data_IF_713747276782
#
_entry.id   IF_713747276782
#
_cell.length_a   1.000
_cell.length_b   1.000
_cell.length_c   1.000
_cell.angle_alpha   90.00
_cell.angle_beta   90.00
_cell.angle_gamma   90.00
#
_symmetry.space_group_name_H-M   'P 1'
#
loop_
_entity.id
_entity.type
_entity.pdbx_description
1 polymer ?
#
# COMPACT_ATOMS: atom_id res chain seq x y z
N UNK A 1 1.64 -5.61 14.67
CA UNK A 1 1.77 -6.71 13.52
C UNK A 1 0.24 -6.85 13.06
N UNK A 2 -0.13 -6.75 11.57
CA UNK A 2 -0.71 -7.24 10.87
C UNK A 2 -0.69 -8.78 10.43
N UNK A 3 -2.11 -9.36 10.80
CA UNK A 3 -2.68 -10.71 10.67
C UNK A 3 -3.39 -11.05 9.64
N UNK A 4 -3.60 -11.53 8.40
CA UNK A 4 -4.98 -12.61 8.05
C UNK A 4 -4.67 -13.62 7.96
N UNK A 5 -5.68 -14.26 8.16
CA UNK A 5 -5.72 -16.00 8.46
C UNK A 5 -6.62 -16.71 7.41
N UNK A 6 -6.39 -16.99 6.58
CA UNK A 6 -7.39 -18.11 5.72
C UNK A 6 -8.45 -17.24 4.89
N UNK A 7 -7.96 -15.84 4.53
CA UNK A 7 -8.83 -15.43 3.96
C UNK A 7 -9.54 -16.14 2.84
N UNK A 8 -10.89 -15.92 2.63
CA UNK A 8 -11.82 -16.11 1.37
C UNK A 8 -12.63 -14.95 1.55
N UNK A 9 -12.28 -14.41 0.03
CA UNK A 9 -13.82 -13.84 -0.36
C UNK A 9 -13.75 -14.29 -2.12
N UNK A 10 -15.64 -13.82 -2.59
CA UNK A 10 -15.63 -13.37 -3.49
C UNK A 10 -16.49 -12.50 -3.93
N UNK A 11 -16.74 -11.54 -4.81
CA UNK A 11 -17.67 -10.90 -5.23
C UNK A 11 -19.34 -11.44 -5.39
N UNK A 12 -19.36 -12.25 -5.81
CA UNK A 12 -20.74 -13.16 -5.74
C UNK A 12 -20.38 -14.71 -5.58
N UNK A 13 -21.46 -14.85 -4.30
CA UNK A 13 -21.55 -16.50 -4.38
C UNK A 13 -21.35 -17.32 -5.27
N UNK A 14 -21.71 -17.35 -7.02
CA UNK A 14 -21.70 -18.40 -7.75
C UNK A 14 -20.33 -18.02 -8.33
N UNK A 15 -19.37 -17.21 -8.53
CA UNK A 15 -18.08 -16.96 -8.94
C UNK A 15 -17.23 -17.55 -8.41
N UNK A 16 -15.94 -18.03 -8.84
CA UNK A 16 -15.14 -18.21 -8.25
C UNK A 16 -13.90 -17.35 -7.38
N UNK A 17 -13.94 -17.77 -5.81
CA UNK A 17 -12.95 -17.26 -4.92
C UNK A 17 -11.68 -16.14 -5.68
N UNK A 18 -11.89 -14.75 -5.32
CA UNK A 18 -10.56 -14.35 -5.65
C UNK A 18 -10.14 -14.13 -4.94
N UNK A 19 -9.98 -14.72 -3.50
CA UNK A 19 -9.32 -14.69 -2.31
C UNK A 19 -9.73 -16.36 -1.89
N UNK A 20 -8.69 -17.23 -1.81
CA UNK A 20 -9.03 -18.23 -1.42
C UNK A 20 -7.02 -18.71 -0.70
N UNK A 21 -8.19 -18.80 0.63
CA UNK A 21 -7.03 -19.51 1.68
C UNK A 21 -6.20 -18.91 2.10
N UNK A 22 -6.09 -16.87 1.89
CA UNK A 22 -4.55 -16.15 1.51
C UNK A 22 -4.22 -15.99 3.47
N UNK A 23 -3.22 -16.10 3.89
CA UNK A 23 -2.77 -15.62 4.69
C UNK A 23 -1.64 -15.38 4.64
N UNK A 24 -1.30 -13.91 5.44
CA UNK A 24 0.18 -13.36 5.74
C UNK A 24 0.36 -12.38 7.24
N UNK A 25 1.54 -12.56 7.14
CA UNK A 25 1.64 -11.42 8.65
C UNK A 25 3.03 -10.25 8.29
N UNK A 26 2.63 -9.57 8.75
CA UNK A 26 3.70 -7.71 9.04
C UNK A 26 3.37 -7.39 10.25
N UNK A 27 5.03 -7.37 10.17
CA UNK A 27 5.28 -7.12 11.94
C UNK A 27 5.10 -5.73 11.93
N UNK A 28 4.49 -4.93 12.76
CA UNK A 28 5.24 -3.01 13.44
C UNK A 28 6.45 -2.61 12.61
N UNK A 29 6.01 -1.69 12.06
CA UNK A 29 7.44 -0.83 11.43
C UNK A 29 7.90 -1.71 10.14
N UNK A 30 7.41 -2.57 9.61
CA UNK A 30 7.80 -3.00 8.60
C UNK A 30 7.55 -2.97 7.35
N UNK A 31 7.45 -2.73 6.24
CA UNK A 31 7.12 -2.17 4.77
C UNK A 31 7.04 -3.89 4.13
N UNK A 32 5.43 -4.30 4.31
CA UNK A 32 5.27 -5.85 3.38
C UNK A 32 5.09 -5.10 1.47
N UNK A 33 5.20 -5.78 0.33
CA UNK A 33 5.04 -5.66 -0.77
C UNK A 33 4.22 -6.52 -1.21
N UNK A 34 3.32 -6.88 -2.13
CA UNK A 34 2.31 -7.22 -2.21
C UNK A 34 3.01 -7.38 -3.63
N UNK A 35 3.19 -8.64 -4.38
CA UNK A 35 3.70 -8.51 -5.88
C UNK A 35 2.89 -9.67 -6.59
N UNK A 36 2.58 -9.50 -7.82
CA UNK A 36 2.04 -10.70 -8.82
C UNK A 36 1.07 -9.96 -9.78
N UNK A 37 0.62 -10.80 -11.08
CA UNK A 37 0.05 -10.53 -12.23
C UNK A 37 -1.36 -10.16 -12.04
N UNK A 38 -1.69 -8.55 -13.22
CA UNK A 38 -2.82 -7.93 -13.04
C UNK A 38 -3.86 -9.12 -12.57
N UNK A 39 -5.17 -8.84 -12.25
CA UNK A 39 -6.04 -10.03 -11.62
C UNK A 39 -6.27 -10.88 -10.93
N UNK A 40 -4.76 -10.74 -10.29
CA UNK A 40 -4.41 -11.88 -9.42
C UNK A 40 -5.20 -11.78 -8.12
N UNK A 41 -5.75 -10.39 -7.54
CA UNK A 41 -6.68 -10.83 -6.21
C UNK A 41 -6.02 -9.47 -5.21
N UNK A 42 -4.99 -8.71 -5.81
CA UNK A 42 -3.86 -7.65 -4.85
C UNK A 42 -5.03 -6.44 -4.66
N UNK A 43 -5.80 -5.78 -5.19
CA UNK A 43 -6.16 -4.46 -5.06
C UNK A 43 -7.73 -5.31 -3.92
N UNK A 44 -8.06 -6.73 -4.30
CA UNK A 44 -9.41 -7.08 -3.11
C UNK A 44 -8.71 -7.43 -2.20
N UNK A 45 -7.74 -8.20 -1.71
CA UNK A 45 -6.59 -8.61 -0.83
C UNK A 45 -6.58 -7.03 0.22
N UNK A 46 -6.13 -5.99 -0.56
CA UNK A 46 -5.60 -4.82 0.27
C UNK A 46 -6.89 -4.15 0.78
N UNK A 47 -8.03 -4.01 -0.16
CA UNK A 47 -9.98 -4.00 0.54
C UNK A 47 -10.70 -4.80 1.60
N UNK A 48 -9.66 -5.78 1.30
CA UNK A 48 -10.30 -6.71 2.44
C UNK A 48 -9.44 -7.11 4.06
N UNK A 49 -8.36 -6.26 3.63
CA UNK A 49 -7.98 -6.08 4.81
C UNK A 49 -8.30 -4.99 5.61
N UNK A 50 -8.44 -3.51 4.46
CA UNK A 50 -9.05 -2.30 5.31
C UNK A 50 -10.52 -2.71 5.33
N UNK A 51 -10.94 -3.96 5.62
CA UNK A 51 -12.80 -4.11 5.94
C UNK A 51 -13.69 -3.08 5.11
N UNK A 52 -13.12 -2.86 3.98
CA UNK A 52 -13.99 -2.33 2.56
C UNK A 52 -15.10 -3.43 1.72
N UNK A 53 -14.27 -4.87 1.89
CA UNK A 53 -14.89 -6.14 1.44
C UNK A 53 -14.85 -6.83 2.54
N UNK A 54 -15.82 -7.31 3.04
CA UNK A 54 -16.01 -8.19 4.18
C UNK A 54 -15.57 -9.72 3.48
N UNK A 55 -14.46 -10.69 4.09
CA UNK A 55 -14.56 -12.01 4.25
C UNK A 55 -15.79 -12.74 4.03
N UNK A 56 -15.65 -14.02 3.73
CA UNK A 56 -16.65 -15.44 3.89
C UNK A 56 -16.13 -16.14 4.35
N UNK A 57 -14.84 -16.10 5.46
CA UNK A 57 -13.85 -16.73 6.38
C UNK A 57 -12.57 -15.94 6.28
N UNK A 58 -11.76 -16.26 7.20
CA UNK A 58 -11.09 -16.07 7.90
C UNK A 58 -10.87 -14.69 8.88
N UNK A 59 -9.60 -14.46 9.35
CA UNK A 59 -9.69 -13.77 10.05
C UNK A 59 -8.54 -12.48 9.57
N UNK A 60 -8.71 -11.10 10.01
CA UNK A 60 -7.91 -10.25 10.08
C UNK A 60 -7.81 -9.38 11.24
N UNK A 61 -6.72 -9.49 11.96
CA UNK A 61 -6.45 -8.73 13.01
C UNK A 61 -5.16 -7.42 12.72
N UNK A 62 -5.36 -6.72 13.88
CA UNK A 62 -3.67 -5.61 13.84
C UNK A 62 -3.22 -5.44 15.48
N UNK A 63 -2.55 -5.57 15.43
CA UNK A 63 -1.48 -5.63 17.00
C UNK A 63 -2.64 -6.36 17.81
N UNK A 64 -3.44 -7.50 17.68
CA UNK A 64 -4.29 -8.23 18.44
C UNK A 64 -5.56 -7.99 18.38
N UNK A 65 -6.33 -6.66 17.76
CA UNK A 65 -6.94 -5.98 17.04
C UNK A 65 -8.39 -6.97 16.01
N UNK A 66 -9.24 -7.36 16.29
CA UNK A 66 -10.19 -7.93 15.10
C UNK A 66 -10.50 -6.63 14.36
N UNK A 67 -10.31 -6.74 13.36
CA UNK A 67 -10.53 -5.44 12.11
C UNK A 67 -11.85 -5.40 11.46
N UNK A 68 -12.04 -6.77 11.33
CA UNK A 68 -13.36 -7.63 10.82
C UNK A 68 -14.50 -7.04 11.78
N UNK A 69 -14.53 -7.13 12.92
CA UNK A 69 -15.43 -6.50 14.18
C UNK A 69 -15.71 -4.85 14.29
N UNK A 70 -14.52 -4.96 14.00
CA UNK A 70 -14.76 -2.80 14.15
C UNK A 70 -16.09 -2.26 13.02
N UNK A 71 -16.30 -1.02 13.65
CA UNK A 71 -16.91 0.13 12.74
C UNK A 71 -15.90 0.68 11.80
N UNK A 72 -16.47 1.01 10.76
CA UNK A 72 -15.72 1.73 9.69
C UNK A 72 -15.05 2.93 10.67
N UNK A 73 -15.39 4.08 11.05
CA UNK A 73 -14.96 4.87 11.74
C UNK A 73 -13.74 4.57 12.32
N UNK A 74 -13.77 3.39 13.29
CA UNK A 74 -12.68 2.60 14.20
C UNK A 74 -11.10 1.87 13.37
N UNK A 75 -11.96 1.71 12.46
CA UNK A 75 -11.02 0.90 11.02
C UNK A 75 -10.04 2.20 10.86
N UNK A 76 -10.94 3.88 10.41
CA UNK A 76 -9.89 4.38 9.78
C UNK A 76 -8.85 5.14 11.04
N UNK A 77 -9.16 4.79 11.79
CA UNK A 77 -8.48 5.40 12.98
C UNK A 77 -7.09 4.87 13.30
N UNK A 78 -6.96 3.53 12.69
CA UNK A 78 -5.97 2.41 12.84
C UNK A 78 -5.59 2.23 11.76
N UNK A 79 -6.00 2.27 10.50
CA UNK A 79 -5.57 2.16 9.13
C UNK A 79 -5.91 3.29 7.89
N UNK A 80 -5.34 3.28 6.93
CA UNK A 80 -5.18 4.32 5.55
C UNK A 80 -5.11 4.35 4.35
N UNK A 81 -6.01 4.54 3.41
CA UNK A 81 -5.48 4.09 2.54
C UNK A 81 -5.26 4.52 0.92
N UNK A 82 -4.42 4.57 0.37
CA UNK A 82 -3.97 5.44 -1.01
C UNK A 82 -4.09 4.65 -1.78
N UNK A 83 -4.94 4.72 -2.67
CA UNK A 83 -6.05 4.00 -4.04
C UNK A 83 -4.99 4.10 -5.20
N UNK A 84 -4.98 3.66 -6.09
CA UNK A 84 -3.92 3.76 -7.39
C UNK A 84 -5.05 5.33 -8.10
N UNK A 85 -5.78 5.53 -7.85
CA UNK A 85 -6.45 7.04 -8.25
C UNK A 85 -7.19 7.09 -7.89
N UNK A 86 -7.26 8.65 -7.81
CA UNK A 86 -7.35 9.51 -6.47
C UNK A 86 -8.63 10.79 -7.30
N UNK A 87 -9.90 10.66 -6.83
CA UNK A 87 -10.32 12.08 -7.16
C UNK A 87 -10.45 12.95 -5.99
N UNK A 88 -10.26 14.33 -6.15
CA UNK A 88 -10.04 15.26 -5.49
C UNK A 88 -11.54 16.02 -5.54
N UNK A 89 -12.28 16.17 -6.59
CA UNK A 89 -13.37 17.09 -7.05
C UNK A 89 -12.54 18.34 -7.05
N UNK A 90 -13.25 19.81 -6.52
CA UNK A 90 -12.54 20.87 -6.88
C UNK A 90 -12.13 21.85 -5.65
N UNK A 91 -11.44 20.74 -4.88
CA UNK A 91 -11.47 20.85 -3.50
C UNK A 91 -9.15 21.74 -3.41
N UNK A 92 -9.06 22.48 -2.73
CA UNK A 92 -7.73 23.12 -2.25
C UNK A 92 -7.23 21.92 -1.58
N UNK A 93 -5.99 22.23 -1.81
CA UNK A 93 -4.60 21.28 -0.83
C UNK A 93 -5.33 20.79 -0.04
N UNK A 94 -5.50 22.03 1.07
CA UNK A 94 -5.17 21.82 2.28
C UNK A 94 -6.69 21.42 3.35
N UNK A 95 -7.69 21.33 2.25
CA UNK A 95 -8.99 20.92 2.12
C UNK A 95 -9.28 19.41 1.94
N UNK A 96 -8.62 18.89 1.00
CA UNK A 96 -8.47 17.40 0.28
C UNK A 96 -7.43 16.85 1.53
N UNK A 97 -6.20 17.55 2.38
CA UNK A 97 -5.71 16.75 3.33
C UNK A 97 -6.20 16.82 4.54
N UNK A 98 -7.47 17.78 5.06
CA UNK A 98 -7.67 18.08 6.53
C UNK A 98 -9.46 17.13 6.43
N UNK A 99 -9.51 16.70 4.85
CA UNK A 99 -10.10 15.38 4.59
C UNK A 99 -9.97 13.87 5.09
N UNK A 100 -8.89 13.92 5.44
CA UNK A 100 -8.37 12.97 5.95
C UNK A 100 -8.88 12.91 7.51
N UNK A 101 -9.17 13.40 7.88
CA UNK A 101 -9.26 13.83 9.54
C UNK A 101 -10.98 13.00 9.75
N UNK A 102 -11.85 13.17 8.45
CA UNK A 102 -12.83 13.04 9.06
C UNK A 102 -13.23 11.62 9.86
N UNK A 103 -12.45 10.55 9.94
CA UNK A 103 -12.78 9.61 10.77
C UNK A 103 -12.62 10.19 12.94
N UNK A 104 -11.85 11.17 12.73
CA UNK A 104 -11.19 11.65 14.37
C UNK A 104 -12.55 13.13 15.09
N UNK A 105 -12.84 13.99 14.02
CA UNK A 105 -13.60 14.84 14.46
C UNK A 105 -15.36 14.34 14.10
N UNK A 106 -16.18 15.75 14.87
CA UNK A 106 -17.08 15.31 14.60
C UNK A 106 -17.88 16.07 13.61
N UNK A 107 -18.83 17.27 13.77
CA UNK A 107 -19.63 18.13 13.02
C UNK A 107 -18.06 18.90 12.20
N UNK A 108 -17.09 19.59 12.72
CA UNK A 108 -16.46 20.42 12.83
C UNK A 108 -14.70 19.76 12.66
N UNK A 109 -13.53 20.33 12.22
CA UNK A 109 -12.41 19.82 12.42
C UNK A 109 -12.09 21.04 13.68
N UNK A 110 -11.31 20.15 15.18
CA UNK A 110 -10.72 21.01 15.77
C UNK A 110 -9.39 21.31 15.63
N UNK A 111 -8.57 22.33 16.65
CA UNK A 111 -7.09 22.47 16.58
C UNK A 111 -5.98 21.63 16.22
N UNK A 112 -6.06 20.26 16.77
CA UNK A 112 -5.52 19.18 16.40
C UNK A 112 -5.63 18.50 15.37
N UNK A 113 -6.70 18.66 14.63
CA UNK A 113 -6.91 17.90 13.40
C UNK A 113 -6.59 18.94 12.17
N UNK A 114 -6.56 20.53 12.43
CA UNK A 114 -6.01 21.30 11.52
C UNK A 114 -3.91 21.11 11.52
N UNK A 115 -3.43 21.11 12.89
CA UNK A 115 -2.24 20.91 13.17
C UNK A 115 -1.76 19.13 12.58
N UNK A 116 -2.50 18.51 12.98
CA UNK A 116 -2.34 16.95 12.13
C UNK A 116 -2.20 17.09 10.65
N UNK A 117 -3.39 17.93 9.57
CA UNK A 117 -3.44 18.28 8.48
C UNK A 117 -1.91 19.24 7.79
N UNK A 118 -1.69 19.94 8.92
CA UNK A 118 -0.51 20.58 8.52
C UNK A 118 0.90 20.09 8.57
N UNK A 119 1.01 19.33 9.48
CA UNK A 119 1.90 18.22 9.86
C UNK A 119 2.02 17.33 8.88
N UNK A 120 1.06 16.91 8.03
CA UNK A 120 1.12 15.88 6.98
C UNK A 120 1.56 16.09 5.80
N UNK A 121 0.88 17.93 5.48
CA UNK A 121 1.32 19.05 4.24
C UNK A 121 3.24 19.27 4.37
N UNK A 122 3.62 19.40 5.92
CA UNK A 122 4.80 19.45 5.53
C UNK A 122 5.86 18.47 5.18
N UNK A 123 5.54 17.50 6.28
CA UNK A 123 5.91 15.90 5.16
C UNK A 123 5.73 15.60 4.21
N UNK A 124 5.27 16.24 3.09
CA UNK A 124 4.67 15.93 2.19
C UNK A 124 5.43 17.26 1.01
N UNK A 125 5.95 18.20 1.61
CA UNK A 125 5.90 19.53 0.94
C UNK A 125 5.13 19.85 0.29
N UNK A 126 4.17 20.05 0.93
CA UNK A 126 3.14 20.83 0.61
C UNK A 126 2.44 22.01 0.74
N UNK A 127 2.97 22.23 1.48
CA UNK A 127 2.58 23.87 2.44
C UNK A 127 2.53 24.95 1.38
N UNK A 128 3.41 25.44 1.13
CA UNK A 128 3.23 26.55 -0.40
C UNK A 128 2.32 26.16 -1.60
N UNK A 129 1.42 25.03 -1.42
CA UNK A 129 0.75 24.71 -2.38
C UNK A 129 -1.58 24.67 -1.74
N UNK A 130 -0.99 24.75 -0.25
CA UNK A 130 -2.32 24.49 0.50
C UNK A 130 -3.43 25.62 -0.02
N UNK A 131 -3.71 26.86 -1.02
CA UNK A 131 -4.41 26.83 -1.19
C UNK A 131 -4.71 27.22 -2.31
N UNK A 132 -4.16 26.19 -3.51
CA UNK A 132 -4.12 25.75 -4.79
C UNK A 132 -5.16 24.62 -4.60
N UNK A 133 -6.00 24.61 -6.39
CA UNK A 133 -6.65 23.87 -6.36
C UNK A 133 -6.23 22.29 -6.60
N UNK A 134 -6.32 21.35 -6.22
CA UNK A 134 -5.95 19.85 -6.47
C UNK A 134 -6.09 19.47 -7.86
N UNK A 135 -7.07 20.23 -8.16
CA UNK A 135 -7.57 20.05 -9.96
C UNK A 135 -6.06 20.55 -11.05
N UNK A 136 -5.20 21.65 -11.05
CA UNK A 136 -4.16 22.28 -10.71
C UNK A 136 -2.81 22.11 -10.86
N UNK A 137 -3.08 20.97 -10.08
CA UNK A 137 -1.68 20.23 -9.76
C UNK A 137 -1.31 19.13 -10.57
N UNK A 138 0.44 18.90 -11.06
CA UNK A 138 0.86 17.48 -11.55
C UNK A 138 0.38 16.24 -11.02
N UNK A 139 0.35 15.66 -11.57
CA UNK A 139 0.23 13.68 -11.41
C UNK A 139 0.78 13.71 -9.73
N UNK A 140 2.21 14.08 -10.05
CA UNK A 140 3.20 13.96 -8.74
C UNK A 140 2.80 14.67 -7.43
N UNK A 141 1.93 15.63 -7.49
CA UNK A 141 2.00 16.38 -6.51
C UNK A 141 0.36 16.09 -6.35
N UNK A 142 -0.40 15.37 -7.11
CA UNK A 142 -1.63 14.71 -6.70
C UNK A 142 -1.42 13.69 -5.92
N UNK A 143 -0.50 12.80 -6.05
CA UNK A 143 0.13 11.81 -5.63
C UNK A 143 0.25 12.01 -4.08
N UNK A 144 1.26 13.38 -4.20
CA UNK A 144 1.93 13.50 -2.63
C UNK A 144 0.77 13.98 -1.62
N UNK A 145 -0.69 14.79 -2.55
CA UNK A 145 -1.92 15.12 -1.75
C UNK A 145 -2.57 14.15 -1.41
N UNK A 146 -2.56 12.78 -1.89
CA UNK A 146 -3.31 11.80 -1.30
C UNK A 146 -2.90 10.81 0.04
N UNK A 147 -1.10 11.10 -0.24
CA UNK A 147 -0.63 10.89 0.79
C UNK A 147 -0.44 11.40 2.07
N UNK A 148 -0.46 12.41 2.06
CA UNK A 148 -1.04 13.62 2.80
C UNK A 148 -2.06 13.36 3.68
N UNK A 149 -3.50 13.22 2.80
CA UNK A 149 -4.54 13.04 3.44
C UNK A 149 -4.37 11.71 4.43
N UNK A 150 -3.77 10.82 3.70
CA UNK A 150 -3.44 9.63 4.14
C UNK A 150 -3.19 9.79 5.67
N UNK A 151 -1.53 10.18 5.76
CA UNK A 151 -0.71 10.71 6.84
C UNK A 151 -1.75 11.33 8.14
N UNK A 152 -2.22 12.32 7.33
CA UNK A 152 -3.36 13.10 8.33
C UNK A 152 -4.23 12.35 9.40
N UNK A 153 -4.52 11.08 8.61
CA UNK A 153 -5.75 10.49 9.60
C UNK A 153 -4.71 9.69 10.93
N UNK A 154 -3.54 10.07 11.04
CA UNK A 154 -1.98 9.57 12.21
C UNK A 154 -2.50 7.76 12.18
N UNK A 155 -2.20 6.96 11.25
CA UNK A 155 -2.32 5.41 10.97
C UNK A 155 -1.39 4.90 11.38
N UNK A 156 -1.77 3.84 11.88
CA UNK A 156 -0.33 2.81 12.52
C UNK A 156 -0.37 1.73 11.17
N UNK A 157 -1.46 1.58 10.31
CA UNK A 157 -1.26 0.54 9.01
C UNK A 157 -1.34 1.94 7.89
N UNK A 158 -0.78 1.57 6.75
CA UNK A 158 -0.77 2.47 5.71
C UNK A 158 -0.63 1.57 4.72
N UNK A 159 -2.00 1.42 4.05
CA UNK A 159 -1.59 0.67 2.38
C UNK A 159 -1.94 1.66 1.52
N UNK A 160 -0.92 1.38 0.47
CA UNK A 160 -0.73 2.01 -0.92
C UNK A 160 -1.24 0.48 -2.08
N UNK A 161 -2.17 0.93 -2.88
CA UNK A 161 -2.95 0.14 -3.91
C UNK A 161 -1.77 1.15 -5.41
N UNK A 162 -0.76 0.95 -6.08
CA UNK A 162 0.42 0.66 -6.79
C UNK A 162 0.41 2.22 -6.88
N UNK A 163 1.26 2.84 -5.92
CA UNK A 163 1.59 4.15 -5.57
C UNK A 163 2.18 5.16 -6.56
N UNK A 164 3.02 3.75 -7.64
CA UNK A 164 3.70 4.75 -8.31
C UNK A 164 3.02 4.26 -9.62
N UNK A 165 2.10 3.63 -10.12
CA UNK A 165 1.77 3.46 -11.68
C UNK A 165 1.62 4.43 -12.43
N UNK A 166 1.70 5.91 -12.09
CA UNK A 166 1.71 6.77 -12.98
C UNK A 166 2.50 8.31 -12.57
N UNK A 167 3.48 7.80 -12.38
CA UNK A 167 4.92 8.70 -12.01
C UNK A 167 6.15 8.30 -12.34
N UNK A 168 7.12 9.27 -12.56
CA UNK A 168 8.11 9.33 -13.10
C UNK A 168 9.08 8.64 -11.89
N UNK A 169 10.16 8.06 -12.64
CA UNK A 169 10.95 7.20 -11.60
C UNK A 169 11.60 8.22 -10.55
N UNK A 170 11.89 9.02 -10.79
CA UNK A 170 12.32 10.28 -9.88
C UNK A 170 11.16 10.19 -8.44
N UNK A 171 10.06 10.53 -8.71
CA UNK A 171 8.95 10.77 -7.61
C UNK A 171 8.79 9.08 -7.60
N UNK A 172 8.57 8.34 -7.57
CA UNK A 172 8.13 7.01 -7.47
C UNK A 172 9.16 6.36 -6.33
N UNK A 173 10.66 6.73 -6.59
CA UNK A 173 11.70 6.31 -5.58
C UNK A 173 11.13 7.26 -4.44
N UNK A 174 10.76 8.76 -4.32
CA UNK A 174 10.64 9.16 -3.41
C UNK A 174 9.76 8.85 -2.13
N UNK A 175 8.36 8.48 -3.17
CA UNK A 175 7.43 7.75 -2.30
C UNK A 175 7.96 6.49 -1.35
N UNK A 176 8.12 5.47 -2.20
CA UNK A 176 9.08 4.44 -1.38
C UNK A 176 9.71 4.79 -0.74
N UNK A 177 10.65 5.84 -0.54
CA UNK A 177 11.45 6.03 0.51
C UNK A 177 10.78 7.01 1.60
N UNK A 178 9.65 7.68 1.56
CA UNK A 178 9.33 8.22 2.45
C UNK A 178 8.23 7.55 3.47
N UNK A 179 7.82 6.37 2.27
CA UNK A 179 6.92 5.14 2.77
C UNK A 179 7.67 4.10 4.35
N UNK A 180 9.27 4.20 3.63
CA UNK A 180 9.91 3.38 4.31
C UNK A 180 10.64 4.16 5.44
N UNK A 181 11.39 5.34 5.17
CA UNK A 181 11.22 6.23 6.79
C UNK A 181 10.50 6.12 7.75
N UNK A 182 8.80 6.44 6.82
CA UNK A 182 7.83 6.34 7.83
C UNK A 182 7.57 5.28 8.88
N UNK A 183 7.78 4.39 8.25
CA UNK A 183 8.04 3.06 8.54
C UNK A 183 9.01 3.04 9.77
N UNK A 184 10.02 3.41 9.56
CA UNK A 184 11.19 3.15 10.60
C UNK A 184 10.78 3.94 11.66
N UNK A 185 11.12 5.42 11.41
CA UNK A 185 10.61 6.32 12.21
C UNK A 185 9.47 6.90 13.42
N UNK A 186 8.18 6.51 12.93
CA UNK A 186 7.40 6.31 13.38
C UNK A 186 6.24 5.07 13.88
N UNK A 187 7.23 3.70 13.63
CA UNK A 187 6.78 2.68 13.70
C UNK A 187 5.61 1.67 13.51
N UNK A 188 5.56 2.94 11.72
CA UNK A 188 4.04 2.69 10.92
C UNK A 188 3.97 1.17 9.90
N UNK A 189 3.25 0.43 10.16
CA UNK A 189 3.23 -0.75 9.22
C UNK A 189 2.78 -0.33 7.87
N UNK A 190 3.70 -0.31 6.72
CA UNK A 190 3.54 -0.36 5.43
C UNK A 190 3.06 -1.55 4.23
N UNK A 191 1.62 -1.94 3.93
CA UNK A 191 1.78 -2.49 2.91
C UNK A 191 1.50 -2.18 1.28
N UNK A 192 2.28 -2.25 0.75
CA UNK A 192 2.00 -1.53 -0.68
C UNK A 192 1.89 -2.53 -1.90
N UNK A 193 0.89 -2.35 -2.90
CA UNK A 193 1.90 -3.55 -3.98
C UNK A 193 2.57 -2.45 -4.74
N UNK A 194 3.67 -3.35 -5.61
CA UNK A 194 4.34 -2.70 -7.05
C UNK A 194 4.40 -4.15 -8.04
N UNK A 195 4.80 -3.06 -9.02
CA UNK A 195 5.18 -4.03 -9.97
C UNK A 195 6.61 -4.40 -10.49
N UNK A 196 7.21 -3.19 -10.00
CA UNK A 196 9.03 -3.74 -10.05
C UNK A 196 9.50 -4.16 -9.00
N UNK A 197 10.23 -5.32 -9.46
CA UNK A 197 10.82 -6.59 -8.54
C UNK A 197 12.12 -5.81 -7.97
N UNK A 198 12.50 -5.00 -8.44
CA UNK A 198 13.87 -4.44 -8.19
C UNK A 198 13.74 -3.83 -6.64
N UNK A 199 12.78 -2.77 -7.14
CA UNK A 199 11.98 -1.57 -5.84
C UNK A 199 11.63 -2.70 -5.16
N UNK A 200 10.98 -3.46 -5.23
CA UNK A 200 10.09 -4.43 -4.22
C UNK A 200 11.50 -5.07 -3.54
N UNK A 201 12.89 -5.50 -4.06
CA UNK A 201 13.66 -6.30 -3.03
C UNK A 201 14.12 -5.28 -2.26
N UNK A 202 14.38 -3.62 -2.96
CA UNK A 202 14.99 -2.18 -2.21
C UNK A 202 14.29 -1.78 -0.84
N UNK A 203 13.05 -1.93 -1.27
CA UNK A 203 12.26 -1.15 -0.04
C UNK A 203 11.73 -2.03 0.87
N UNK A 204 11.12 -3.09 0.16
CA UNK A 204 10.16 -4.07 0.75
C UNK A 204 11.58 -4.82 1.91
N UNK A 205 10.88 -5.12 3.26
CA UNK A 205 11.17 -6.07 4.29
C UNK A 205 10.79 -7.41 4.21
N UNK A 206 9.16 -7.55 3.89
CA UNK A 206 8.95 -8.81 3.08
C UNK A 206 7.55 -8.57 1.96
N UNK A 207 7.86 -9.64 1.28
CA UNK A 207 7.18 -10.01 0.00
C UNK A 207 6.07 -10.89 0.11
N UNK A 208 5.22 -10.60 -0.80
CA UNK A 208 4.03 -11.55 -0.56
C UNK A 208 4.10 -11.85 -2.17
N UNK A 209 4.11 -12.88 -2.89
CA UNK A 209 4.21 -13.39 -4.18
C UNK A 209 2.89 -13.84 -4.69
N UNK A 210 1.97 -13.34 -4.79
CA UNK A 210 0.55 -13.54 -5.43
C UNK A 210 0.02 -13.80 -6.59
N UNK A 211 -0.56 -15.04 -6.68
CA UNK A 211 -1.04 -16.22 -8.01
C UNK A 211 -2.69 -16.70 -7.72
N UNK A 212 -3.30 -16.15 -8.32
CA UNK A 212 -5.01 -17.17 -8.67
C UNK A 212 -5.19 -16.97 -7.04
N UNK A 213 -5.44 -15.75 -6.67
CA UNK A 213 -5.95 -15.36 -5.43
C UNK A 213 -5.12 -16.09 -4.16
N UNK A 214 -4.19 -16.61 -4.12
CA UNK A 214 -3.21 -17.20 -3.07
C UNK A 214 -2.27 -16.29 -2.58
N UNK A 215 -1.48 -16.60 -1.69
CA UNK A 215 -0.08 -16.33 -1.67
C UNK A 215 0.84 -17.40 -1.65
N UNK A 216 1.41 -17.54 -2.67
CA UNK A 216 2.60 -18.94 -3.44
C UNK A 216 4.04 -18.40 -2.35
N UNK A 217 4.18 -17.84 -2.90
CA UNK A 217 5.66 -17.80 -1.97
C UNK A 217 5.33 -16.61 -1.03
N UNK A 218 6.21 -16.57 -0.23
CA UNK A 218 6.62 -15.29 1.22
C UNK A 218 7.90 -15.18 1.76
N UNK A 219 8.60 -14.03 1.88
CA UNK A 219 10.01 -13.95 2.38
C UNK A 219 10.56 -12.57 2.83
N UNK A 220 11.48 -12.54 2.19
CA UNK A 220 12.57 -11.13 2.59
C UNK A 220 12.69 -11.08 0.97
N UNK A 221 13.85 -9.60 0.48
CA UNK A 221 14.09 -9.81 -0.97
C UNK A 221 14.94 -11.20 -1.71
N UNK A 222 15.16 -12.20 -0.74
CA UNK A 222 15.60 -13.59 -1.28
C UNK A 222 14.70 -14.24 -1.94
N UNK A 223 13.56 -14.42 -1.54
CA UNK A 223 12.40 -14.75 -2.08
C UNK A 223 12.27 -15.07 -3.75
N UNK A 224 12.68 -13.97 -3.76
CA UNK A 224 12.81 -13.69 -5.68
C UNK A 224 13.74 -13.74 -5.94
N UNK A 225 13.80 -15.20 -6.23
CA UNK A 225 14.62 -16.16 -7.11
C UNK A 225 14.27 -16.16 -8.91
N UNK A 226 14.84 -16.90 -9.82
CA UNK A 226 15.14 -17.26 -11.25
C UNK A 226 13.25 -18.23 -11.22
N UNK A 227 13.31 -19.13 -10.24
CA UNK A 227 12.16 -19.98 -10.18
C UNK A 227 11.41 -19.22 -9.90
N UNK A 228 10.80 -18.82 -8.91
CA UNK A 228 9.68 -17.94 -8.28
C UNK A 228 9.39 -16.81 -9.26
N UNK A 229 10.30 -16.29 -9.65
CA UNK A 229 9.62 -15.15 -11.08
C UNK A 229 8.92 -15.66 -12.03
N UNK A 230 9.46 -16.92 -12.47
CA UNK A 230 9.12 -17.93 -13.44
C UNK A 230 7.52 -17.96 -13.11
N UNK A 231 7.43 -18.98 -11.57
CA UNK A 231 6.66 -19.53 -11.64
C UNK A 231 5.11 -18.09 -11.40
N UNK A 232 5.61 -17.21 -10.81
CA UNK A 232 4.19 -15.86 -10.63
C UNK A 232 4.53 -15.35 -11.85
N UNK A 233 5.49 -14.89 -12.26
CA UNK A 233 5.15 -14.02 -13.44
C UNK A 233 5.41 -14.08 -14.83
N UNK A 234 5.99 -15.51 -15.18
CA UNK A 234 6.23 -16.56 -16.36
C UNK A 234 7.91 -15.53 -17.31
N UNK A 235 8.09 -15.00 -16.50
CA UNK A 235 9.55 -14.17 -17.40
C UNK A 235 10.63 -14.77 -16.92
N UNK A 236 11.73 -14.56 -17.12
CA UNK A 236 12.79 -15.08 -17.34
C UNK A 236 13.97 -14.01 -16.83
N UNK A 237 14.51 -14.48 -15.54
CA UNK A 237 15.56 -13.59 -15.07
C UNK A 237 16.43 -14.22 -14.54
N UNK A 238 17.94 -13.35 -14.89
CA UNK A 238 19.30 -13.71 -14.10
C UNK A 238 19.12 -12.44 -12.96
N UNK A 239 19.95 -13.23 -11.89
CA UNK A 239 20.40 -12.31 -10.44
C UNK A 239 21.64 -12.00 -10.35
N UNK A 240 21.71 -11.07 -10.25
CA UNK A 240 22.87 -9.90 -10.60
C UNK A 240 23.53 -9.33 -8.62
N UNK A 241 24.68 -9.38 -8.48
CA UNK A 241 25.03 -8.66 -7.81
C UNK A 241 25.73 -7.60 -7.84
N UNK A 242 25.18 -5.82 -7.63
CA UNK A 242 26.14 -4.65 -7.50
C UNK A 242 25.85 -4.22 -6.42
N UNK A 243 27.69 -3.82 -5.93
CA UNK A 243 27.56 -3.13 -4.86
C UNK A 243 26.83 -3.61 -3.92
N UNK A 244 27.18 -4.92 -3.31
CA UNK A 244 26.06 -5.78 -2.38
C UNK A 244 24.64 -5.64 -2.39
N UNK A 245 24.21 -4.98 -3.78
CA UNK A 245 22.62 -5.04 -3.71
C UNK A 245 22.69 -6.09 -4.92
N UNK A 246 21.35 -7.10 -5.00
CA UNK A 246 20.27 -7.83 -5.23
C UNK A 246 19.73 -6.83 -6.46
N UNK A 247 19.69 -7.28 -7.92
CA UNK A 247 18.92 -7.08 -8.88
C UNK A 247 18.75 -8.41 -9.66
N UNK A 248 16.93 -8.21 -10.22
CA UNK A 248 16.76 -9.17 -11.32
C UNK A 248 16.99 -8.57 -12.69
N UNK A 249 17.85 -9.05 -13.36
CA UNK A 249 17.53 -8.57 -14.70
C UNK A 249 16.98 -9.47 -15.72
N UNK A 250 16.15 -8.74 -16.63
CA UNK A 250 15.12 -10.18 -17.40
C UNK A 250 16.06 -10.35 -18.40
N UNK A 251 15.86 -11.56 -19.13
CA UNK A 251 16.65 -12.38 -20.36
C UNK A 251 15.85 -12.60 -21.09
N UNK A 252 15.96 -11.95 -22.59
CA UNK A 252 15.21 -12.41 -23.71
C UNK A 252 15.63 -14.20 -23.85
N UNK A 253 14.19 -14.84 -24.38
CA UNK A 253 13.87 -16.14 -24.81
C UNK A 253 15.03 -16.55 -26.16
N UNK A 254 15.46 -15.87 -26.45
CA UNK A 254 16.66 -16.09 -27.78
C UNK A 254 18.26 -15.91 -27.60
N UNK A 255 18.70 -15.52 -26.25
CA UNK A 255 19.76 -15.73 -25.32
C UNK A 255 19.79 -17.39 -24.72
N UNK A 256 20.28 -18.11 -25.53
CA UNK A 256 20.84 -19.76 -25.02
C UNK A 256 22.09 -20.08 -25.52
#
# INVERSE_FOLDING_TARGET
>A
MLSAEQIVFRYDRRSPAVLDNVSLTLETGQVGVLLGRNGCGKTTLLKTLLGLCRPEAGRITFDGEELTEMTRRQRAQIAAYVPQEMEFGALQVYDAVLAGRVSRFGIQPGAADRAAAEAAMEDMGLTALAGRSVQTLSGGEKQKVAIARALAQEPRLLIFDEPTGNLDIANEQRILRQARQLSRSRGMTVLCTLHDLNQAIRYGDRLFLMQEGRIRHEGDGGVLTPETVWDIFGVRVRQAEIDGQKFLIGVDEDEN
#
